data_IF_229367140497
#
_entry.id   IF_229367140497
#
_cell.length_a   1.000
_cell.length_b   1.000
_cell.length_c   1.000
_cell.angle_alpha   90.00
_cell.angle_beta   90.00
_cell.angle_gamma   90.00
#
_symmetry.space_group_name_H-M   'P 1'
#
loop_
_entity.id
_entity.type
_entity.pdbx_description
1 polymer ?
#
# COMPACT_ATOMS: atom_id res chain seq x y z
N UNK A 1 -11.28 27.68 8.15
CA UNK A 1 -11.22 26.10 9.18
C UNK A 1 -10.89 25.97 10.42
N UNK A 2 -11.35 26.59 11.06
CA UNK A 2 -10.87 26.78 12.37
C UNK A 2 -11.76 26.25 13.61
N UNK A 3 -12.99 25.77 13.44
CA UNK A 3 -13.87 25.33 14.43
C UNK A 3 -14.28 23.89 14.49
N UNK A 4 -13.51 22.89 13.00
CA UNK A 4 -14.07 21.93 13.06
C UNK A 4 -13.74 20.61 13.27
N UNK A 5 -12.57 20.73 14.68
CA UNK A 5 -11.99 19.58 14.95
C UNK A 5 -12.75 18.73 16.46
N UNK A 6 -13.02 20.08 17.03
CA UNK A 6 -14.24 19.41 17.90
C UNK A 6 -15.81 19.38 17.91
N UNK A 7 -16.26 19.71 16.71
CA UNK A 7 -17.40 19.68 16.39
C UNK A 7 -17.54 18.17 15.57
N UNK A 8 -16.55 17.72 14.73
CA UNK A 8 -16.32 16.23 14.51
C UNK A 8 -16.14 15.89 15.23
N UNK A 9 -15.97 15.70 16.48
CA UNK A 9 -15.84 15.12 17.95
C UNK A 9 -17.14 14.69 18.19
N UNK A 10 -17.53 15.93 18.62
CA UNK A 10 -19.67 15.90 18.99
C UNK A 10 -20.35 15.68 18.47
N UNK A 11 -20.08 15.35 16.76
CA UNK A 11 -20.72 14.64 16.08
C UNK A 11 -20.66 13.32 16.15
N UNK A 12 -19.63 12.47 15.83
CA UNK A 12 -19.23 11.15 16.20
C UNK A 12 -19.73 10.72 17.63
N UNK A 13 -19.69 11.59 18.30
CA UNK A 13 -20.16 11.29 19.75
C UNK A 13 -21.33 11.59 19.93
N UNK A 14 -22.18 11.82 19.03
CA UNK A 14 -23.84 12.08 19.16
C UNK A 14 -24.63 10.88 18.53
N UNK A 15 -23.96 10.46 17.41
CA UNK A 15 -24.54 9.94 16.11
C UNK A 15 -23.22 8.98 15.54
N UNK A 16 -22.62 7.57 16.09
CA UNK A 16 -21.65 7.07 15.76
C UNK A 16 -21.93 6.45 14.30
N UNK A 17 -23.07 6.07 14.13
CA UNK A 17 -23.36 4.88 13.04
C UNK A 17 -24.03 6.44 11.89
N UNK A 18 -24.37 7.05 12.19
CA UNK A 18 -24.69 7.87 11.04
C UNK A 18 -23.58 8.93 10.43
N UNK A 19 -22.90 9.17 11.65
CA UNK A 19 -21.30 9.85 11.09
C UNK A 19 -20.38 8.92 10.27
N UNK A 20 -20.28 7.39 10.80
CA UNK A 20 -19.42 6.41 9.59
C UNK A 20 -20.35 6.59 8.75
N UNK A 21 -21.53 6.57 8.45
CA UNK A 21 -22.25 6.15 7.17
C UNK A 21 -22.17 7.26 6.01
N UNK A 22 -22.28 8.39 6.60
CA UNK A 22 -22.07 9.70 5.54
C UNK A 22 -20.07 9.37 5.15
N UNK A 23 -19.54 9.27 6.15
CA UNK A 23 -17.96 9.22 5.88
C UNK A 23 -17.84 7.98 4.42
N UNK A 24 -18.65 6.89 4.75
CA UNK A 24 -18.49 5.37 3.87
C UNK A 24 -18.58 5.95 2.64
N UNK A 25 -19.88 6.91 2.85
CA UNK A 25 -20.97 7.30 1.69
C UNK A 25 -19.58 8.12 0.85
N UNK A 26 -18.46 8.37 1.01
CA UNK A 26 -17.38 8.99 0.07
C UNK A 26 -16.97 7.99 -0.92
N UNK A 27 -16.77 6.63 -1.08
CA UNK A 27 -16.09 5.40 -1.31
C UNK A 27 -17.43 4.92 -2.71
N UNK A 28 -16.36 4.60 -3.28
CA UNK A 28 -17.72 3.74 -4.25
C UNK A 28 -18.10 2.19 -3.51
N UNK A 29 -19.38 2.28 -3.21
CA UNK A 29 -19.68 0.60 -3.30
C UNK A 29 -20.49 0.24 -4.14
N UNK A 30 -20.34 -1.17 -4.41
CA UNK A 30 -20.38 -1.85 -5.45
C UNK A 30 -22.38 -2.83 -4.99
N UNK A 31 -21.75 -2.69 -3.99
CA UNK A 31 -23.44 -2.89 -3.27
C UNK A 31 -22.81 -2.29 -2.18
N UNK A 32 -24.10 -1.13 -1.58
CA UNK A 32 -24.11 -0.21 -0.89
C UNK A 32 -24.37 -1.10 0.35
N UNK A 33 -23.88 -1.01 1.53
CA UNK A 33 -24.05 -1.02 3.06
C UNK A 33 -25.77 -0.75 3.55
N UNK A 34 -26.41 -1.83 4.11
CA UNK A 34 -26.95 -1.26 5.02
C UNK A 34 -27.29 -1.25 6.58
N UNK A 35 -26.25 -1.86 7.06
CA UNK A 35 -25.95 -2.04 8.27
C UNK A 35 -24.19 -1.35 8.17
N UNK A 36 -24.70 -0.49 9.71
CA UNK A 36 -22.78 0.29 9.84
C UNK A 36 -21.98 -0.36 10.46
N UNK A 37 -22.85 -0.56 11.88
CA UNK A 37 -21.65 -1.35 12.29
C UNK A 37 -22.53 -2.76 12.91
N UNK A 38 -22.06 -4.06 12.73
CA UNK A 38 -22.44 -4.92 14.35
C UNK A 38 -21.54 -5.26 14.59
N UNK A 39 -22.61 -4.93 16.31
CA UNK A 39 -21.42 -5.16 17.90
C UNK A 39 -22.20 -6.49 18.66
N UNK A 40 -22.95 -7.18 17.58
CA UNK A 40 -23.45 -8.06 18.51
C UNK A 40 -22.60 -9.14 19.23
N UNK A 41 -21.52 -9.29 18.57
CA UNK A 41 -20.41 -10.39 19.44
C UNK A 41 -19.05 -9.54 19.70
N UNK A 42 -19.67 -8.78 20.83
CA UNK A 42 -18.59 -7.70 21.29
C UNK A 42 -17.50 -8.56 22.03
N UNK A 43 -15.85 -8.34 21.87
CA UNK A 43 -15.75 -7.22 21.37
C UNK A 43 -15.08 -7.18 19.97
N UNK A 44 -16.17 -8.18 18.93
CA UNK A 44 -15.40 -8.05 17.59
C UNK A 44 -16.57 -6.90 17.12
N UNK A 45 -15.83 -6.03 15.83
CA UNK A 45 -17.13 -5.73 15.68
C UNK A 45 -16.84 -5.61 13.97
N UNK A 46 -18.09 -5.90 13.32
CA UNK A 46 -18.09 -5.79 11.56
C UNK A 46 -18.38 -4.41 11.33
N UNK A 47 -17.80 -3.75 10.40
CA UNK A 47 -18.52 -2.86 9.58
C UNK A 47 -18.86 -2.54 8.49
N UNK A 48 -20.29 -2.02 8.02
CA UNK A 48 -20.45 -2.39 6.77
C UNK A 48 -20.83 -3.75 5.90
N UNK A 49 -20.72 -4.20 7.31
CA UNK A 49 -20.47 -5.89 6.76
C UNK A 49 -21.65 -6.40 5.60
N UNK A 50 -22.48 -6.16 5.46
CA UNK A 50 -23.31 -6.60 4.39
C UNK A 50 -23.23 -5.84 2.57
N UNK A 51 -22.37 -4.61 2.73
CA UNK A 51 -21.69 -3.91 1.47
C UNK A 51 -20.24 -4.45 1.16
N UNK A 52 -20.15 -4.04 -0.44
CA UNK A 52 -19.37 -4.85 -1.39
C UNK A 52 -18.48 -3.86 -1.60
N UNK A 53 -16.89 -3.94 -2.01
CA UNK A 53 -16.36 -2.83 -2.54
C UNK A 53 -15.03 -3.21 -2.97
N UNK A 54 -14.26 -2.81 -3.98
CA UNK A 54 -13.42 -3.06 -3.91
C UNK A 54 -11.97 -1.94 -3.51
N UNK A 55 -11.31 -2.47 -3.23
CA UNK A 55 -10.00 -1.02 -2.11
C UNK A 55 -9.47 -0.56 -3.67
N UNK A 56 -9.10 -1.66 -4.06
CA UNK A 56 -7.67 -1.21 -5.81
C UNK A 56 -9.11 -0.24 -6.16
N UNK A 57 -10.38 -0.67 -6.69
CA UNK A 57 -10.86 -0.06 -7.00
C UNK A 57 -11.11 1.82 -6.99
N UNK A 58 -11.72 1.91 -5.51
CA UNK A 58 -11.51 3.15 -4.73
C UNK A 58 -10.34 3.65 -4.97
N UNK A 59 -9.13 3.04 -5.07
CA UNK A 59 -7.68 4.04 -5.03
C UNK A 59 -7.79 4.59 -6.69
N UNK A 60 -8.19 3.39 -7.69
CA UNK A 60 -7.57 4.13 -8.98
C UNK A 60 -8.66 4.22 -10.03
N UNK A 61 -9.38 3.46 -10.09
CA UNK A 61 -9.87 3.03 -11.25
C UNK A 61 -11.28 4.36 -11.46
N UNK A 62 -11.78 4.13 -10.02
CA UNK A 62 -12.95 5.44 -10.44
C UNK A 62 -12.30 7.05 -10.32
N UNK A 63 -10.51 7.28 -10.14
CA UNK A 63 -10.63 8.61 -10.60
C UNK A 63 -10.10 8.77 -12.22
N UNK A 64 -9.55 7.79 -12.98
CA UNK A 64 -9.45 7.49 -14.27
C UNK A 64 -11.16 7.67 -15.35
N UNK A 65 -12.02 7.37 -14.68
CA UNK A 65 -13.73 6.92 -15.00
C UNK A 65 -14.15 8.33 -14.56
N UNK A 66 -13.14 8.94 -13.45
CA UNK A 66 -14.25 10.65 -13.63
C UNK A 66 -13.57 11.78 -13.98
N UNK A 67 -12.86 11.44 -15.29
CA UNK A 67 -12.27 11.96 -15.94
C UNK A 67 -10.35 12.72 -15.66
N UNK A 68 -10.11 12.14 -14.52
CA UNK A 68 -8.82 11.88 -13.77
C UNK A 68 -7.48 11.24 -14.42
N UNK A 69 -7.70 10.60 -15.30
CA UNK A 69 -6.61 9.64 -15.59
C UNK A 69 -5.18 10.20 -16.08
N UNK A 70 -5.39 11.20 -16.05
CA UNK A 70 -3.92 12.30 -16.99
C UNK A 70 -3.54 13.06 -15.53
N UNK A 71 -3.95 12.86 -14.18
CA UNK A 71 -3.41 13.33 -13.07
C UNK A 71 -2.01 12.65 -12.52
N UNK A 72 -0.89 13.07 -12.14
CA UNK A 72 -0.25 12.51 -11.31
C UNK A 72 -0.69 12.08 -10.06
N UNK A 73 -0.73 10.16 -10.25
CA UNK A 73 -1.05 9.95 -8.59
C UNK A 73 0.55 10.02 -8.09
N UNK A 74 1.64 9.33 -8.49
CA UNK A 74 2.92 9.10 -7.76
C UNK A 74 3.87 9.79 -8.47
N UNK A 75 4.59 10.78 -7.53
CA UNK A 75 6.18 11.47 -8.55
C UNK A 75 7.00 10.40 -7.43
N UNK A 76 7.34 9.78 -7.81
CA UNK A 76 8.84 8.67 -7.19
C UNK A 76 10.10 9.22 -7.80
N UNK A 77 11.04 9.11 -6.69
CA UNK A 77 12.32 10.14 -6.44
C UNK A 77 13.12 8.72 -5.84
N UNK A 78 14.30 8.34 -6.41
CA UNK A 78 15.22 7.26 -5.98
C UNK A 78 16.33 8.06 -5.50
N UNK A 79 17.13 7.27 -4.20
CA UNK A 79 18.13 7.81 -3.58
C UNK A 79 19.09 8.06 -4.78
N UNK A 80 19.60 7.96 -6.18
CA UNK A 80 20.25 8.45 -6.77
C UNK A 80 20.22 9.50 -7.02
N UNK A 81 18.99 10.03 -7.30
CA UNK A 81 18.20 10.93 -7.88
C UNK A 81 17.33 10.76 -9.41
N UNK A 82 17.43 9.34 -9.68
CA UNK A 82 16.53 9.24 -10.73
C UNK A 82 14.83 9.53 -10.18
N UNK A 83 13.97 9.81 -11.35
CA UNK A 83 12.66 9.83 -10.68
C UNK A 83 12.01 9.38 -12.07
N UNK A 84 10.43 9.28 -11.40
CA UNK A 84 9.97 8.62 -12.69
C UNK A 84 8.21 9.35 -11.86
N UNK A 85 7.70 9.76 -13.17
CA UNK A 85 5.93 10.00 -12.55
C UNK A 85 4.64 9.13 -12.99
N UNK A 86 4.30 8.82 -12.64
CA UNK A 86 2.84 7.18 -12.58
C UNK A 86 1.45 8.64 -12.77
N UNK A 87 0.70 8.58 -13.33
CA UNK A 87 -0.37 9.14 -13.86
C UNK A 87 -2.26 7.71 -13.16
N UNK A 88 -2.80 8.46 -12.76
CA UNK A 88 -3.54 7.72 -12.52
C UNK A 88 -4.24 6.70 -13.61
N UNK A 89 -3.87 6.71 -15.06
CA UNK A 89 -4.52 5.53 -15.62
C UNK A 89 -3.04 4.95 -16.25
N UNK A 90 -1.88 5.32 -16.25
CA UNK A 90 -0.93 4.47 -15.91
C UNK A 90 -0.58 3.67 -14.44
N UNK A 91 -0.88 4.01 -13.62
CA UNK A 91 -0.97 3.29 -12.41
C UNK A 91 -1.92 2.00 -12.74
N UNK A 92 -3.56 2.54 -13.12
CA UNK A 92 -4.53 1.68 -13.20
C UNK A 92 -3.71 0.22 -14.27
N UNK A 93 -3.28 0.32 -15.05
CA UNK A 93 -2.58 0.04 -16.56
C UNK A 93 -1.43 -0.92 -15.76
N UNK A 94 -0.78 -0.70 -14.72
CA UNK A 94 0.41 -1.15 -14.18
C UNK A 94 -0.08 -2.02 -13.22
N UNK A 95 -1.09 -2.02 -11.89
CA UNK A 95 -1.94 -2.60 -11.12
C UNK A 95 -2.49 -3.86 -11.87
N UNK A 96 -3.59 -3.68 -12.85
CA UNK A 96 -3.83 -4.52 -13.71
C UNK A 96 -3.00 -6.02 -14.48
N UNK A 97 -2.06 -4.88 -14.95
CA UNK A 97 -1.08 -5.88 -15.24
C UNK A 97 -0.51 -7.37 -14.30
N UNK A 98 0.16 -6.02 -13.20
CA UNK A 98 0.46 -7.04 -11.88
C UNK A 98 -1.24 -8.30 -11.23
N UNK A 99 -1.92 -7.68 -11.25
CA UNK A 99 -3.20 -8.44 -11.17
C UNK A 99 -3.04 -9.96 -11.86
N UNK A 100 -3.11 -9.91 -13.52
CA UNK A 100 -3.13 -10.72 -14.72
C UNK A 100 -2.06 -11.42 -14.09
N UNK A 101 -1.06 -11.19 -13.41
CA UNK A 101 0.21 -11.95 -13.34
C UNK A 101 0.32 -12.97 -12.32
N UNK A 102 -0.83 -11.99 -11.59
CA UNK A 102 -0.86 -12.91 -9.79
C UNK A 102 -1.83 -14.22 -10.37
N UNK A 103 -2.78 -13.91 -11.19
CA UNK A 103 -3.51 -14.94 -11.58
C UNK A 103 -3.36 -15.80 -12.27
N UNK A 104 -2.37 -15.03 -13.18
CA UNK A 104 -1.86 -16.43 -13.93
C UNK A 104 -1.10 -17.40 -13.50
N UNK A 105 -0.18 -17.39 -11.86
CA UNK A 105 0.16 -17.94 -11.60
C UNK A 105 -0.38 -18.40 -10.23
N UNK A 106 -2.08 -18.51 -10.78
CA UNK A 106 -2.35 -19.34 -9.82
C UNK A 106 -3.36 -18.51 -8.74
N UNK A 107 -2.91 -17.72 -8.53
CA UNK A 107 -3.55 -17.24 -6.97
C UNK A 107 -4.72 -16.42 -6.61
N UNK A 108 -5.65 -16.46 -5.91
CA UNK A 108 -7.03 -16.51 -5.45
C UNK A 108 -7.22 -15.61 -4.54
N UNK A 109 -8.54 -15.02 -4.42
CA UNK A 109 -8.92 -14.23 -3.67
C UNK A 109 -8.58 -15.14 -1.88
N UNK A 110 -7.82 -14.37 -0.85
CA UNK A 110 -7.78 -14.90 0.34
C UNK A 110 -6.30 -15.51 0.44
N UNK A 111 -5.74 -16.13 -0.78
CA UNK A 111 -4.14 -16.07 -0.65
C UNK A 111 -3.34 -15.28 -0.50
N UNK A 112 -2.39 -15.42 0.39
CA UNK A 112 -1.31 -13.94 0.86
C UNK A 112 -0.08 -13.79 0.50
N UNK A 113 0.27 -12.82 0.08
CA UNK A 113 1.33 -12.12 -0.81
C UNK A 113 1.76 -11.55 0.03
N UNK A 114 3.72 -11.93 0.02
CA UNK A 114 4.60 -11.01 1.33
C UNK A 114 5.40 -10.34 0.28
N UNK A 115 5.56 -9.31 0.67
CA UNK A 115 6.21 -7.80 0.15
C UNK A 115 7.32 -7.33 0.61
N UNK A 116 8.23 -7.54 0.28
CA UNK A 116 9.13 -7.33 0.99
C UNK A 116 10.62 -6.55 -0.22
N UNK A 117 10.35 -4.99 -0.26
CA UNK A 117 11.24 -3.92 -0.88
C UNK A 117 10.72 -2.60 -0.24
N UNK A 118 11.70 -2.22 -1.01
CA UNK A 118 12.35 -0.56 -1.14
C UNK A 118 10.76 0.45 -1.40
N UNK A 119 11.17 1.39 -1.04
CA UNK A 119 9.86 2.60 -1.45
C UNK A 119 10.45 2.37 -3.00
N UNK A 120 9.91 1.66 -3.93
CA UNK A 120 9.33 1.95 -5.35
C UNK A 120 8.14 1.70 -5.55
N UNK A 121 7.82 2.32 -7.05
CA UNK A 121 6.08 2.25 -7.24
C UNK A 121 5.80 0.67 -7.51
N UNK A 122 6.76 -0.32 -7.83
CA UNK A 122 6.48 -1.68 -8.11
C UNK A 122 5.47 -2.22 -6.59
N UNK A 123 6.10 -1.45 -5.44
CA UNK A 123 5.66 -2.10 -4.08
C UNK A 123 3.99 -1.84 -3.97
N UNK A 124 3.87 -0.18 -4.46
CA UNK A 124 2.37 0.29 -3.99
C UNK A 124 1.47 -0.29 -5.59
N UNK A 125 2.50 -0.70 -6.71
CA UNK A 125 1.31 -1.45 -7.47
C UNK A 125 0.90 -2.69 -7.09
N UNK A 126 1.94 -3.48 -6.49
CA UNK A 126 1.79 -5.05 -6.01
C UNK A 126 0.59 -5.03 -4.80
N UNK A 127 0.45 -3.99 -3.55
CA UNK A 127 -0.32 -3.71 -2.89
C UNK A 127 -1.34 -3.88 -3.09
N UNK A 128 -1.59 -2.35 -4.32
CA UNK A 128 -2.78 -2.35 -5.11
C UNK A 128 -3.65 -3.50 -5.76
N UNK A 129 -2.74 -4.35 -6.16
CA UNK A 129 -2.98 -5.36 -7.21
C UNK A 129 -3.37 -6.62 -6.57
N UNK A 130 -2.88 -6.71 -4.89
CA UNK A 130 -3.70 -8.08 -4.27
C UNK A 130 -4.64 -7.71 -4.00
N UNK A 131 -4.98 -5.91 -3.57
CA UNK A 131 -6.13 -5.48 -2.99
C UNK A 131 -7.19 -5.60 -4.38
N UNK A 132 -6.66 -5.97 -5.43
CA UNK A 132 -7.76 -5.60 -6.46
C UNK A 132 -8.32 -7.34 -6.74
N UNK A 133 -7.70 -8.11 -6.52
CA UNK A 133 -8.19 -9.24 -6.90
C UNK A 133 -8.34 -9.87 -4.86
N UNK A 134 -8.75 -9.18 -4.23
CA UNK A 134 -8.73 -9.93 -2.92
C UNK A 134 -8.13 -10.88 -1.89
N UNK A 135 -6.61 -10.86 -2.61
CA UNK A 135 -5.58 -11.26 -1.91
C UNK A 135 -5.13 -10.59 -1.01
N UNK A 136 -4.52 -11.49 0.31
CA UNK A 136 -3.93 -10.56 1.75
C UNK A 136 -2.67 -10.48 1.17
N UNK A 137 -1.99 -9.01 1.63
CA UNK A 137 -1.10 -8.91 1.38
C UNK A 137 -0.23 -8.59 2.89
N UNK A 138 1.08 -8.62 3.03
CA UNK A 138 2.12 -8.62 4.08
C UNK A 138 3.07 -7.68 3.66
N UNK A 139 3.29 -6.76 3.99
CA UNK A 139 4.66 -5.61 3.63
C UNK A 139 5.23 -5.61 4.74
N UNK A 140 6.77 -6.38 4.46
CA UNK A 140 7.66 -6.74 5.42
C UNK A 140 8.62 -5.86 4.84
N UNK A 141 9.45 -4.93 5.92
CA UNK A 141 10.23 -3.77 5.94
C UNK A 141 12.21 -4.34 5.38
N UNK A 142 11.79 -4.35 4.35
CA UNK A 142 12.94 -4.10 3.36
C UNK A 142 14.54 -4.39 3.84
N UNK A 143 14.95 -3.90 5.34
CA UNK A 143 15.71 -4.16 6.09
C UNK A 143 15.50 -5.23 7.55
N UNK A 144 14.86 -5.99 7.31
CA UNK A 144 14.62 -7.22 8.15
C UNK A 144 15.70 -8.23 7.78
N UNK A 145 15.81 -8.85 8.87
CA UNK A 145 16.65 -10.23 8.64
C UNK A 145 15.86 -10.98 7.82
N UNK A 146 16.75 -12.01 7.09
CA UNK A 146 15.82 -13.26 6.64
C UNK A 146 14.87 -14.06 7.69
N UNK A 147 15.61 -13.99 8.91
CA UNK A 147 14.91 -15.08 9.38
C UNK A 147 13.69 -14.41 10.22
N UNK A 148 13.41 -12.74 9.98
CA UNK A 148 12.14 -11.99 10.47
C UNK A 148 11.45 -11.97 9.05
N UNK A 149 12.22 -12.05 8.07
CA UNK A 149 11.16 -12.47 7.38
C UNK A 149 10.39 -13.71 6.62
N UNK A 150 11.15 -14.50 7.25
CA UNK A 150 10.64 -16.14 7.24
C UNK A 150 9.16 -16.59 7.97
N UNK A 151 9.79 -15.51 9.61
CA UNK A 151 8.70 -16.09 10.09
C UNK A 151 7.06 -15.52 10.01
N UNK A 152 7.06 -14.58 8.99
CA UNK A 152 5.96 -13.72 8.37
C UNK A 152 5.64 -14.71 7.38
N UNK A 153 6.47 -14.92 6.42
CA UNK A 153 6.07 -15.76 5.53
C UNK A 153 5.15 -16.72 6.25
N UNK A 154 5.59 -17.95 6.58
CA UNK A 154 5.43 -18.69 7.56
C UNK A 154 4.19 -18.91 8.10
N UNK A 155 3.98 -17.68 9.40
CA UNK A 155 2.71 -17.43 9.76
C UNK A 155 1.94 -16.73 9.16
N UNK A 156 1.87 -16.29 7.61
CA UNK A 156 0.70 -15.77 6.53
C UNK A 156 0.36 -16.81 5.94
N UNK A 157 1.27 -17.80 5.63
CA UNK A 157 0.95 -19.03 4.78
C UNK A 157 0.83 -18.43 3.67
N UNK A 158 2.60 -17.65 3.22
CA UNK A 158 2.58 -16.96 1.61
C UNK A 158 2.69 -17.39 0.55
N UNK A 159 1.77 -17.22 -0.29
CA UNK A 159 2.41 -18.27 -1.48
C UNK A 159 3.13 -17.76 -2.67
N UNK A 160 3.17 -16.36 -2.68
CA UNK A 160 4.28 -15.61 -3.25
C UNK A 160 4.60 -14.48 -2.18
N UNK A 161 5.68 -14.52 -2.84
CA UNK A 161 7.17 -13.31 -2.61
C UNK A 161 7.81 -12.10 -2.75
N UNK A 162 7.03 -11.03 -3.07
CA UNK A 162 7.45 -10.10 -4.33
C UNK A 162 8.59 -9.14 -3.75
N UNK A 163 9.92 -8.91 -4.41
CA UNK A 163 11.20 -8.60 -3.83
C UNK A 163 11.60 -7.41 -4.88
N UNK A 164 12.79 -7.09 -4.64
CA UNK A 164 14.54 -6.28 -5.47
C UNK A 164 15.52 -6.85 -5.74
N UNK A 165 16.32 -6.78 -6.79
CA UNK A 165 17.81 -7.39 -7.19
C UNK A 165 18.31 -6.15 -5.93
N UNK A 166 17.65 -5.19 -5.73
CA UNK A 166 18.92 -4.12 -4.70
C UNK A 166 17.62 -3.05 -4.62
N UNK A 167 18.57 -2.34 -3.58
CA UNK A 167 17.37 -1.06 -2.87
C UNK A 167 18.97 0.05 -3.01
N UNK A 168 18.53 1.36 -2.66
CA UNK A 168 19.35 2.28 -2.79
C UNK A 168 19.15 2.52 -1.17
N UNK A 169 20.28 2.92 0.04
CA UNK A 169 19.82 3.14 1.11
C UNK A 169 20.95 3.57 1.82
N UNK A 170 21.16 4.42 2.17
CA UNK A 170 22.42 5.79 2.53
C UNK A 170 23.40 5.51 1.49
N UNK A 171 23.60 6.05 0.22
CA UNK A 171 24.36 6.10 -0.47
C UNK A 171 24.87 4.82 -0.97
N UNK A 172 24.00 3.44 -0.69
CA UNK A 172 24.78 2.08 -1.32
C UNK A 172 23.84 1.13 -1.71
N UNK A 173 24.06 0.59 -2.53
CA UNK A 173 22.89 -0.41 -2.90
C UNK A 173 23.32 -1.45 -2.30
N UNK A 174 21.63 -2.46 -2.02
CA UNK A 174 21.85 -3.77 -1.13
C UNK A 174 21.04 -4.50 -1.30
N UNK A 175 21.58 -6.01 -1.58
CA UNK A 175 20.43 -6.80 -2.07
C UNK A 175 19.42 -7.75 -1.10
N UNK A 176 18.04 -7.06 -1.54
CA UNK A 176 17.23 -8.01 -0.28
C UNK A 176 16.94 -9.32 -1.05
N UNK A 177 17.53 -9.53 -2.24
CA UNK A 177 17.02 -11.06 -2.71
C UNK A 177 17.65 -12.32 -2.23
N UNK A 178 19.22 -11.98 -1.49
CA UNK A 178 19.31 -13.29 -0.94
C UNK A 178 18.87 -13.46 0.45
N UNK A 179 18.45 -12.39 1.15
CA UNK A 179 17.84 -12.78 2.35
C UNK A 179 16.81 -13.32 2.17
N UNK A 180 15.84 -13.25 0.99
CA UNK A 180 14.52 -14.04 0.44
C UNK A 180 15.33 -15.28 0.37
N UNK A 181 16.09 -15.39 -0.12
CA UNK A 181 16.50 -17.04 -0.92
C UNK A 181 17.16 -17.46 0.72
N UNK A 182 17.83 -16.84 1.86
CA UNK A 182 18.29 -17.57 2.97
C UNK A 182 16.60 -17.73 3.76
N UNK A 183 15.73 -17.08 3.76
CA UNK A 183 14.15 -17.52 4.10
C UNK A 183 14.03 -18.50 4.04
N UNK A 184 13.61 -18.96 2.39
CA UNK A 184 13.30 -19.84 1.63
C UNK A 184 13.89 -21.17 1.69
N UNK A 185 15.37 -21.33 2.21
CA UNK A 185 16.20 -22.06 2.30
C UNK A 185 15.94 -23.47 3.13
N UNK A 186 15.44 -23.07 4.61
CA UNK A 186 15.16 -23.96 5.13
C UNK A 186 13.75 -24.32 5.31
N UNK A 187 13.17 -25.69 5.61
CA UNK A 187 12.32 -26.39 5.97
C UNK A 187 11.12 -26.25 4.42
N UNK A 188 9.40 -26.81 4.89
CA UNK A 188 8.66 -26.49 3.82
C UNK A 188 8.05 -25.22 3.94
N UNK A 189 8.27 -24.89 2.74
CA UNK A 189 8.08 -23.18 2.43
C UNK A 189 6.66 -23.61 1.51
N UNK A 190 5.67 -22.66 2.20
CA UNK A 190 4.51 -22.36 1.26
C UNK A 190 4.52 -21.67 -0.19
N UNK A 191 5.41 -20.92 -0.49
CA UNK A 191 5.86 -20.02 -1.28
C UNK A 191 6.45 -20.70 -2.27
N UNK A 192 5.38 -20.23 -3.60
CA UNK A 192 5.51 -21.26 -4.77
C UNK A 192 6.27 -20.38 -5.44
N UNK A 193 6.56 -18.89 -5.46
CA UNK A 193 7.00 -18.46 -6.94
C UNK A 193 7.77 -17.21 -5.82
N UNK A 194 8.80 -16.72 -6.61
CA UNK A 194 8.79 -15.02 -6.11
C UNK A 194 8.67 -14.34 -7.44
N UNK A 195 8.68 -12.97 -7.52
CA UNK A 195 8.50 -12.02 -8.54
C UNK A 195 9.91 -11.20 -7.97
N UNK A 196 11.11 -10.69 -8.96
CA UNK A 196 11.99 -10.16 -8.37
C UNK A 196 12.11 -8.26 -9.48
N UNK A 197 12.23 -7.44 -9.05
CA UNK A 197 11.75 -6.06 -9.81
C UNK A 197 13.66 -5.93 -9.81
N UNK A 198 14.18 -5.68 -10.86
CA UNK A 198 15.10 -4.85 -11.39
C UNK A 198 15.11 -3.51 -10.85
N UNK A 199 15.75 -3.12 -10.18
CA UNK A 199 15.89 -2.02 -9.31
C UNK A 199 17.44 -1.35 -9.33
N UNK A 200 18.38 -1.65 -9.64
CA UNK A 200 19.83 -1.77 -9.14
C UNK A 200 20.70 -1.98 -10.21
N UNK A 201 20.12 -3.45 -10.86
CA UNK A 201 20.92 -3.94 -12.16
C UNK A 201 21.95 -4.78 -11.17
N UNK A 202 22.04 -5.07 -9.92
CA UNK A 202 23.34 -6.19 -9.11
C UNK A 202 22.97 -6.99 -9.60
N UNK A 203 24.17 -8.22 -9.82
CA UNK A 203 23.83 -9.69 -10.26
C UNK A 203 23.03 -10.16 -9.59
N UNK A 204 21.87 -10.85 -9.70
CA UNK A 204 21.20 -11.21 -8.77
C UNK A 204 20.73 -12.65 -9.17
N UNK A 205 21.25 -13.77 -8.24
CA UNK A 205 20.90 -15.48 -8.85
C UNK A 205 19.36 -15.44 -8.39
N UNK A 206 18.85 -16.23 -9.51
CA UNK A 206 17.53 -16.48 -9.61
C UNK A 206 17.65 -18.08 -10.02
N UNK A 207 16.71 -18.41 -9.04
CA UNK A 207 16.23 -20.23 -9.01
C UNK A 207 15.08 -20.49 -10.19
N UNK A 208 15.67 -21.12 -10.61
CA UNK A 208 14.67 -21.55 -12.47
C UNK A 208 13.47 -22.52 -11.50
N UNK A 209 12.58 -22.08 -12.20
CA UNK A 209 10.80 -22.72 -11.57
C UNK A 209 10.51 -22.20 -10.52
N UNK A 210 10.79 -21.12 -9.61
CA UNK A 210 10.63 -20.14 -8.53
C UNK A 210 10.50 -19.08 -8.80
N UNK A 211 11.53 -18.25 -9.22
CA UNK A 211 12.19 -16.80 -9.49
C UNK A 211 11.63 -16.45 -10.77
N UNK A 212 11.08 -15.48 -10.88
CA UNK A 212 10.50 -14.75 -12.28
C UNK A 212 10.65 -12.90 -12.03
N UNK A 213 11.28 -12.93 -13.25
CA UNK A 213 11.28 -11.24 -13.32
C UNK A 213 10.72 -10.21 -13.89
N UNK A 214 10.35 -9.49 -12.38
CA UNK A 214 8.78 -8.31 -12.98
C UNK A 214 8.78 -7.97 -14.54
N UNK A 215 9.73 -7.39 -14.92
CA UNK A 215 10.10 -7.03 -16.89
C UNK A 215 9.63 -7.88 -17.49
N UNK A 216 9.83 -9.24 -16.95
CA UNK A 216 9.15 -10.44 -17.96
C UNK A 216 8.02 -10.50 -18.21
N UNK A 217 7.40 -10.86 -17.10
CA UNK A 217 6.06 -11.12 -16.51
C UNK A 217 5.17 -10.00 -16.36
N UNK A 218 5.08 -9.23 -15.26
CA UNK A 218 4.01 -7.92 -15.20
C UNK A 218 4.14 -7.17 -16.07
N UNK A 219 5.20 -6.50 -16.67
CA UNK A 219 5.24 -5.32 -18.13
C UNK A 219 4.71 -6.25 -19.20
N UNK A 220 4.66 -7.41 -19.27
CA UNK A 220 4.05 -7.82 -20.54
C UNK A 220 2.76 -8.88 -20.44
N UNK A 221 1.74 -8.73 -19.26
CA UNK A 221 0.56 -9.06 -18.96
C UNK A 221 -0.29 -7.91 -19.77
N UNK A 222 -1.71 -8.44 -19.99
CA UNK A 222 -2.31 -6.95 -20.09
C UNK A 222 -3.07 -5.89 -19.11
N UNK A 223 -2.83 -5.12 -19.88
CA UNK A 223 -2.87 -3.79 -18.94
C UNK A 223 -4.31 -3.71 -18.60
N UNK A 224 -5.25 -4.47 -19.13
CA UNK A 224 -6.76 -4.43 -18.81
C UNK A 224 -7.20 -5.58 -17.68
N UNK A 225 -8.19 -5.20 -16.71
CA UNK A 225 -8.49 -5.81 -15.76
C UNK A 225 -9.87 -6.07 -15.12
N UNK A 226 -10.74 -6.49 -14.69
CA UNK A 226 -11.56 -6.16 -14.18
C UNK A 226 -11.66 -6.14 -12.52
N UNK A 227 -11.87 -5.09 -11.63
CA UNK A 227 -11.62 -5.09 -10.49
C UNK A 227 -13.50 -5.42 -9.77
N UNK A 228 -13.16 -7.19 -9.24
CA UNK A 228 -14.03 -8.08 -8.90
C UNK A 228 -14.81 -7.18 -7.03
N UNK A 229 -15.51 -6.91 -6.63
CA UNK A 229 -16.18 -6.75 -5.30
C UNK A 229 -15.71 -7.62 -4.36
N UNK A 230 -15.61 -7.26 -3.58
CA UNK A 230 -15.55 -7.73 -2.14
C UNK A 230 -16.26 -7.73 -1.16
N UNK A 231 -16.47 -8.45 0.01
CA UNK A 231 -17.31 -8.03 1.04
C UNK A 231 -16.78 -6.77 2.03
N UNK A 232 -16.92 -6.24 2.76
CA UNK A 232 -16.83 -5.00 3.45
C UNK A 232 -15.54 -5.39 4.35
N UNK A 233 -15.74 -6.50 5.12
CA UNK A 233 -15.17 -7.47 5.95
C UNK A 233 -14.00 -8.57 5.16
N UNK A 234 -13.75 -8.41 4.00
CA UNK A 234 -13.07 -9.32 3.17
C UNK A 234 -11.88 -8.47 3.81
N UNK A 235 -10.62 -9.43 4.27
CA UNK A 235 -9.27 -9.33 4.73
C UNK A 235 -8.91 -8.48 3.45
N UNK A 236 -7.68 -7.50 4.27
CA UNK A 236 -6.51 -7.23 3.45
C UNK A 236 -5.67 -6.82 3.40
N UNK A 237 -5.05 -6.95 4.31
CA UNK A 237 -3.86 -6.66 4.76
C UNK A 237 -3.46 -7.74 6.53
N UNK A 238 -2.38 -8.03 6.76
CA UNK A 238 -1.35 -8.52 7.92
C UNK A 238 -0.19 -7.43 7.71
N UNK A 239 -0.42 -6.98 8.88
CA UNK A 239 0.57 -6.06 9.84
C UNK A 239 0.93 -6.72 11.08
N UNK A 240 2.47 -7.07 11.27
CA UNK A 240 3.25 -7.63 11.97
C UNK A 240 3.65 -6.65 13.35
N UNK A 241 3.10 -6.51 14.41
CA UNK A 241 3.68 -5.80 15.53
C UNK A 241 4.91 -6.54 16.58
N UNK A 242 5.26 -6.02 17.18
CA UNK A 242 6.48 -6.57 18.09
C UNK A 242 5.71 -7.28 19.23
N UNK A 243 5.46 -8.40 19.27
CA UNK A 243 4.72 -9.17 20.34
C UNK A 243 5.73 -9.20 21.76
N UNK A 244 4.56 -8.67 22.94
CA UNK A 244 5.32 -8.73 24.20
C UNK A 244 5.70 -10.49 24.80
N UNK A 245 5.82 -11.22 23.91
CA UNK A 245 5.95 -12.46 24.13
C UNK A 245 7.25 -12.89 23.04
N UNK A 246 7.95 -11.75 22.56
CA UNK A 246 8.93 -12.02 21.84
C UNK A 246 8.84 -12.59 20.35
N UNK A 247 7.59 -13.40 19.72
CA UNK A 247 6.88 -13.63 18.49
C UNK A 247 6.21 -12.32 18.12
N UNK A 248 6.41 -11.81 16.50
CA UNK A 248 5.65 -11.07 15.97
C UNK A 248 4.06 -11.39 15.53
N UNK A 249 3.14 -10.82 16.47
CA UNK A 249 1.58 -10.94 16.36
C UNK A 249 1.06 -10.14 14.53
N UNK A 250 0.39 -10.90 13.93
CA UNK A 250 -0.18 -10.53 12.92
C UNK A 250 -1.44 -9.89 13.49
N UNK A 251 -1.50 -8.64 12.78
CA UNK A 251 -3.06 -7.94 12.94
C UNK A 251 -3.59 -7.87 11.58
N UNK A 252 -4.88 -8.30 11.43
CA UNK A 252 -5.62 -8.08 9.95
C UNK A 252 -6.45 -7.35 10.41
N UNK A 253 -6.57 -6.51 8.94
CA UNK A 253 -7.12 -5.28 8.80
C UNK A 253 -7.87 -6.15 7.45
N UNK A 254 -9.71 -5.20 7.41
CA UNK A 254 -10.46 -6.10 6.55
C UNK A 254 -10.54 -4.44 5.59
N UNK A 255 -11.41 -4.37 4.54
CA UNK A 255 -11.86 -3.65 3.81
C UNK A 255 -12.26 -2.38 3.44
N UNK A 256 -13.36 -2.71 3.88
CA UNK A 256 -14.46 -1.27 4.20
C UNK A 256 -13.96 -0.20 5.36
N UNK A 257 -14.43 -0.98 6.43
CA UNK A 257 -13.70 -0.17 7.69
C UNK A 257 -12.58 0.21 7.63
N UNK A 258 -11.60 -0.26 6.99
CA UNK A 258 -10.22 0.22 7.41
C UNK A 258 -9.74 1.49 5.94
N UNK A 259 -10.42 1.42 4.68
CA UNK A 259 -10.13 2.18 4.04
C UNK A 259 -11.32 3.53 3.97
N UNK A 260 -12.65 3.29 4.83
CA UNK A 260 -13.22 4.37 5.24
C UNK A 260 -12.38 5.59 6.27
N UNK A 261 -11.56 5.05 6.91
CA UNK A 261 -11.06 5.71 7.95
C UNK A 261 -9.88 6.26 7.51
N UNK A 262 -9.18 5.36 6.90
CA UNK A 262 -7.53 6.08 6.25
C UNK A 262 -8.11 6.93 5.17
N UNK A 263 -9.35 6.85 4.51
CA UNK A 263 -9.83 8.35 3.25
C UNK A 263 -10.26 9.40 4.05
N UNK A 264 -10.87 8.95 5.00
CA UNK A 264 -11.29 10.01 5.94
C UNK A 264 -10.58 11.04 6.58
N UNK A 265 -9.28 10.23 7.42
CA UNK A 265 -8.49 10.87 8.17
C UNK A 265 -7.60 11.05 7.62
N UNK A 266 -6.90 11.25 6.13
CA UNK A 266 -6.25 11.62 5.45
C UNK A 266 -6.82 12.38 4.80
N UNK A 267 -8.30 13.09 4.39
CA UNK A 267 -9.04 14.55 3.95
C UNK A 267 -8.60 15.09 4.98
N UNK A 268 -9.31 14.78 6.48
CA UNK A 268 -9.53 15.88 7.50
C UNK A 268 -8.12 16.15 7.99
N UNK A 269 -8.00 15.26 8.25
CA UNK A 269 -6.44 15.81 9.23
C UNK A 269 -5.19 16.46 8.52
N UNK A 270 -5.12 16.21 7.25
CA UNK A 270 -3.97 17.01 5.96
C UNK A 270 -4.95 17.81 5.46
N UNK A 271 -6.09 18.14 5.39
CA UNK A 271 -7.14 18.99 4.80
C UNK A 271 -6.50 19.31 2.90
N UNK A 272 -6.60 18.19 2.65
CA UNK A 272 -6.11 17.60 1.34
C UNK A 272 -7.14 17.81 0.12
N UNK A 273 -6.20 18.54 -0.87
CA UNK A 273 -7.60 19.41 -2.05
C UNK A 273 -6.95 18.32 -3.37
N UNK A 274 -7.25 17.43 -3.95
CA UNK A 274 -7.08 16.79 -4.85
C UNK A 274 -6.84 17.47 -6.08
N UNK A 275 -5.79 17.61 -6.72
CA UNK A 275 -5.40 18.64 -8.12
C UNK A 275 -5.10 19.91 -7.57
N UNK A 276 -4.80 20.53 -6.75
CA UNK A 276 -3.98 21.13 -6.05
C UNK A 276 -2.92 21.13 -5.07
N UNK A 277 -2.80 20.45 -4.53
CA UNK A 277 -2.20 19.95 -3.33
C UNK A 277 -1.00 18.67 -3.92
N UNK A 278 -0.05 18.85 -3.15
CA UNK A 278 0.68 17.70 -3.41
C UNK A 278 1.39 17.03 -2.01
N UNK A 279 0.59 15.82 -1.81
CA UNK A 279 1.27 15.28 -0.40
C UNK A 279 2.40 14.38 -0.35
N UNK A 280 2.68 14.43 0.61
CA UNK A 280 4.48 13.65 1.18
C UNK A 280 4.14 12.86 2.34
N UNK A 281 4.67 11.91 2.44
CA UNK A 281 4.20 11.25 3.96
C UNK A 281 5.56 10.49 3.88
N UNK A 282 6.04 10.80 4.86
CA UNK A 282 7.69 10.41 4.66
C UNK A 282 8.16 9.09 5.83
N UNK A 283 7.00 7.99 6.07
CA UNK A 283 6.76 6.75 6.39
C UNK A 283 7.13 5.82 5.55
N UNK A 284 7.47 4.72 5.94
CA UNK A 284 7.51 3.19 5.06
C UNK A 284 6.47 2.30 4.71
N UNK A 285 6.23 1.96 3.72
CA UNK A 285 4.80 1.01 3.70
C UNK A 285 5.17 -0.37 4.48
N UNK A 286 6.28 -0.40 5.05
CA UNK A 286 6.35 -1.52 6.23
C UNK A 286 5.59 -1.31 7.87
N UNK A 287 4.83 -0.12 7.43
CA UNK A 287 4.43 -0.39 8.75
C UNK A 287 2.97 0.74 8.73
N UNK A 288 2.15 0.73 9.61
CA UNK A 288 0.62 0.77 9.22
C UNK A 288 0.56 2.59 8.64
N UNK A 289 1.65 3.21 9.22
CA UNK A 289 1.30 4.78 9.04
C UNK A 289 1.57 4.54 7.13
N UNK A 290 2.67 3.71 6.52
CA UNK A 290 2.90 3.86 5.15
C UNK A 290 1.37 3.15 4.32
N UNK A 291 0.77 2.05 4.79
CA UNK A 291 -0.34 1.66 4.60
C UNK A 291 -1.88 2.58 4.15
N UNK A 292 -1.78 3.66 5.57
CA UNK A 292 -2.74 4.02 5.51
C UNK A 292 -2.43 5.71 4.72
N UNK A 293 -1.43 6.35 4.88
CA UNK A 293 -1.05 7.75 4.12
C UNK A 293 0.00 7.24 3.49
N UNK A 294 0.55 6.88 2.60
CA UNK A 294 1.03 6.22 1.39
C UNK A 294 0.01 6.17 0.55
N UNK A 295 -0.72 4.37 0.40
CA UNK A 295 -0.93 4.00 -0.57
C UNK A 295 -2.48 3.99 -0.45
N UNK A 296 -3.09 3.83 0.79
CA UNK A 296 -4.92 3.48 0.86
C UNK A 296 -5.64 5.31 0.59
N UNK A 297 -5.09 5.48 1.87
CA UNK A 297 -5.58 7.00 2.07
C UNK A 297 -5.80 8.16 1.36
N UNK A 298 -3.79 8.43 0.73
CA UNK A 298 -4.05 9.59 -0.50
C UNK A 298 -4.64 8.72 -1.25
N UNK A 299 -4.53 7.45 -2.21
CA UNK A 299 -4.99 7.30 -3.65
C UNK A 299 -6.73 7.32 -3.41
N UNK A 300 -7.32 6.82 -2.50
CA UNK A 300 -8.96 6.60 -2.38
C UNK A 300 -9.00 8.02 -2.21
N UNK A 301 -8.72 9.37 -1.78
CA UNK A 301 -8.91 11.09 -2.23
C UNK A 301 -8.48 11.30 -3.33
N UNK A 302 -7.78 10.87 -4.31
CA UNK A 302 -7.22 11.63 -5.70
C UNK A 302 -6.19 12.38 -5.77
N UNK A 303 -5.29 12.03 -4.70
CA UNK A 303 -4.10 12.81 -4.04
C UNK A 303 -3.28 12.41 -5.49
N UNK A 304 -2.20 13.52 -5.60
CA UNK A 304 -0.56 13.29 -5.98
C UNK A 304 0.23 13.49 -4.77
N UNK A 305 0.62 12.30 -4.90
CA UNK A 305 1.70 12.46 -3.89
C UNK A 305 3.45 12.15 -4.39
N UNK A 306 4.15 12.25 -3.12
CA UNK A 306 5.74 12.38 -3.48
C UNK A 306 5.87 10.90 -2.97
N UNK A 307 6.44 9.35 -3.48
CA UNK A 307 7.22 8.56 -2.89
C UNK A 307 8.61 8.89 -3.24
N UNK A 308 9.14 8.33 -1.98
CA UNK A 308 11.15 9.09 -1.62
C UNK A 308 11.43 7.59 -1.66
N UNK A 309 12.58 6.35 -2.49
CA UNK A 309 13.09 5.85 -2.14
C UNK A 309 14.25 6.32 -1.61
N UNK A 310 14.67 5.88 -0.07
CA UNK A 310 16.07 6.13 0.33
C UNK A 310 16.14 6.56 1.85
N UNK A 311 17.04 7.40 2.33
CA UNK A 311 17.00 7.63 3.98
C UNK A 311 16.69 8.93 3.93
N UNK A 312 16.16 9.95 4.74
CA UNK A 312 15.83 11.72 4.82
C UNK A 312 17.38 12.54 4.64
N UNK A 313 18.20 11.56 5.28
CA UNK A 313 19.77 11.74 5.64
C UNK A 313 21.11 12.07 4.12
N UNK A 314 20.27 10.61 3.62
CA UNK A 314 21.22 10.36 2.39
C UNK A 314 20.69 10.82 0.69
N UNK A 315 21.75 11.32 0.10
CA UNK A 315 23.01 11.57 0.08
C UNK A 315 23.44 12.69 1.10
N UNK A 316 22.69 13.60 1.43
CA UNK A 316 23.21 14.64 2.21
C UNK A 316 21.77 15.13 2.63
N UNK A 317 21.91 15.86 3.89
CA UNK A 317 20.35 16.56 4.41
C UNK A 317 19.44 17.26 3.73
N UNK A 318 19.99 17.33 2.20
CA UNK A 318 18.97 18.18 1.51
C UNK A 318 18.25 17.15 0.36
N UNK A 319 18.39 15.61 0.94
CA UNK A 319 17.62 14.74 0.18
C UNK A 319 15.85 14.95 0.20
N UNK A 320 15.20 15.48 1.67
CA UNK A 320 14.02 15.97 1.54
C UNK A 320 13.63 17.33 0.69
N UNK A 321 14.66 18.34 0.57
CA UNK A 321 14.64 19.21 0.10
C UNK A 321 15.05 19.29 -1.17
N UNK A 322 15.65 18.29 -2.09
CA UNK A 322 15.85 18.07 -3.87
C UNK A 322 14.26 17.58 -3.74
N UNK A 323 13.61 16.46 -3.27
CA UNK A 323 12.34 15.77 -3.29
C UNK A 323 11.32 17.07 -3.64
N UNK A 324 10.83 17.79 -2.86
CA UNK A 324 10.40 19.22 -2.83
C UNK A 324 10.52 20.21 -3.99
N UNK A 325 11.90 20.63 -4.40
CA UNK A 325 12.05 21.06 -5.24
C UNK A 325 11.75 20.64 -7.08
N UNK A 326 12.38 19.62 -7.11
CA UNK A 326 12.03 18.60 -8.49
C UNK A 326 10.73 18.40 -9.00
N UNK A 327 9.68 18.38 -7.79
CA UNK A 327 8.20 18.41 -8.15
C UNK A 327 7.73 20.07 -8.10
N UNK A 328 8.40 21.03 -9.32
CA UNK A 328 8.50 22.27 -9.15
C UNK A 328 6.01 22.56 -9.82
N UNK A 329 5.60 22.31 -8.99
CA UNK A 329 4.34 22.67 -8.78
C UNK A 329 3.93 23.06 -7.70
N UNK A 330 2.77 24.57 -7.75
CA UNK A 330 2.99 25.63 -7.12
C UNK A 330 2.59 25.67 -5.26
N UNK A 331 2.89 24.17 -4.71
CA UNK A 331 2.65 24.21 -3.64
C UNK A 331 3.00 23.19 -2.86
N UNK A 332 4.12 23.06 -2.51
CA UNK A 332 3.90 21.66 -1.19
C UNK A 332 3.70 22.42 -0.15
N UNK A 333 2.77 21.98 -0.02
CA UNK A 333 1.73 22.06 1.69
C UNK A 333 2.63 21.63 2.48
N UNK A 334 3.81 22.24 3.20
CA UNK A 334 4.74 21.53 4.35
C UNK A 334 3.52 22.11 5.52
N UNK A 335 2.53 21.55 5.62
CA UNK A 335 1.76 20.95 7.01
C UNK A 335 2.56 20.35 8.73
N UNK A 336 3.41 20.85 8.95
CA UNK A 336 3.85 21.00 10.42
C UNK A 336 4.08 19.09 10.82
N UNK A 337 5.21 18.75 11.06
CA UNK A 337 6.39 18.05 12.07
C UNK A 337 4.61 17.10 12.96
N UNK A 338 4.64 16.35 12.74
CA UNK A 338 4.09 15.73 13.83
C UNK A 338 5.37 15.41 14.41
N UNK A 339 5.46 15.55 15.32
CA UNK A 339 6.15 15.34 16.79
C UNK A 339 5.37 14.35 17.75
N UNK A 340 5.64 12.92 17.66
CA UNK A 340 4.83 12.05 18.71
C UNK A 340 5.37 12.65 20.09
N UNK A 341 4.54 12.77 20.97
CA UNK A 341 4.93 13.24 22.45
C UNK A 341 6.30 12.15 23.11
N UNK A 342 6.87 12.77 23.49
CA UNK A 342 8.07 11.85 24.27
C UNK A 342 7.89 11.02 25.78
#
# INVERSE_FOLDING_TARGET
VTDTSSALYDRAAADREGFWAEQANRLHWHRPFTRVLDWDDAPFAEWFADGKLNVAYNCVDRHVLDGHGERVAIHWEGEPGDSRDLTYAELLAEVSRAANTFTGLGLTAGDRVAIYMPMVPEAIVAMLACARLGLVHSVVFAGFSASALRQRVDDAGARLVITTDGQWRRGSAAPPKPAVDEALAEGDSTVEHVIVVRRTGIDTPMVSGRDLWWHETVSLASPEHEAQPFDAEHPLFILYTSGTTGKPKGILHTSGGYLTQAAYTHNVVFDHRPGQDVYWCTADIGWVTGHSYIVYGPLANGATEVVYEGTPTSPTNTATGRSSKSTASPSITRRRRWSAPS
#
